data_IF_931366721740
#
_entry.id   IF_931366721740
#
_cell.length_a   1.000
_cell.length_b   1.000
_cell.length_c   1.000
_cell.angle_alpha   90.00
_cell.angle_beta   90.00
_cell.angle_gamma   90.00
#
_symmetry.space_group_name_H-M   'P 1'
#
loop_
_entity.id
_entity.type
_entity.pdbx_description
1 polymer ?
#
# COMPACT_ATOMS: atom_id res chain seq x y z
N UNK A 1 24.43 6.84 -8.52
CA UNK A 1 23.40 8.13 -7.99
C UNK A 1 22.55 9.11 -9.37
N UNK A 2 23.62 9.24 -10.31
CA UNK A 2 22.54 9.86 -11.49
C UNK A 2 21.94 8.83 -12.22
N UNK A 3 22.93 7.09 -12.57
CA UNK A 3 21.98 6.46 -13.19
C UNK A 3 20.69 5.92 -12.26
N UNK A 4 20.78 6.04 -10.98
CA UNK A 4 19.17 5.85 -10.36
C UNK A 4 18.42 6.52 -10.61
N UNK A 5 18.60 7.96 -10.87
CA UNK A 5 17.73 8.93 -11.16
C UNK A 5 17.09 8.73 -12.94
N UNK A 6 17.85 8.50 -13.33
CA UNK A 6 17.64 8.20 -15.13
C UNK A 6 16.92 6.96 -14.93
N UNK A 7 17.19 6.11 -14.13
CA UNK A 7 16.57 4.64 -14.10
C UNK A 7 14.91 4.92 -13.61
N UNK A 8 14.81 5.96 -12.19
CA UNK A 8 13.62 6.17 -11.95
C UNK A 8 12.92 7.11 -12.79
N UNK A 9 13.03 7.78 -13.07
CA UNK A 9 12.85 8.64 -14.53
C UNK A 9 12.21 7.89 -15.18
N UNK A 10 13.15 6.62 -16.31
CA UNK A 10 12.53 6.38 -17.38
C UNK A 10 11.72 5.24 -16.77
N UNK A 11 11.50 4.82 -15.75
CA UNK A 11 10.04 3.72 -15.03
C UNK A 11 9.18 5.05 -14.83
N UNK A 12 9.02 5.90 -13.87
CA UNK A 12 8.08 6.58 -13.94
C UNK A 12 7.25 7.06 -14.92
N UNK A 13 8.27 7.50 -16.21
CA UNK A 13 7.82 7.94 -17.38
C UNK A 13 7.14 6.90 -18.18
N UNK A 14 7.52 5.57 -18.59
CA UNK A 14 6.55 4.66 -18.71
C UNK A 14 5.67 4.19 -17.96
N UNK A 15 5.55 4.21 -17.04
CA UNK A 15 4.42 4.07 -15.85
C UNK A 15 3.31 4.96 -16.07
N UNK A 16 3.62 6.56 -16.32
CA UNK A 16 2.63 7.44 -16.79
C UNK A 16 1.83 7.43 -18.26
N UNK A 17 2.77 6.84 -19.05
CA UNK A 17 2.32 6.17 -20.42
C UNK A 17 0.87 5.05 -20.80
N UNK A 18 1.44 4.27 -19.65
CA UNK A 18 0.61 2.89 -19.35
C UNK A 18 -0.44 3.30 -18.87
N UNK A 19 -0.76 4.27 -17.55
CA UNK A 19 -1.57 4.86 -16.99
C UNK A 19 -2.39 5.65 -18.13
N UNK A 20 -1.87 6.70 -18.81
CA UNK A 20 -2.72 7.62 -19.81
C UNK A 20 -3.43 7.05 -21.15
N UNK A 21 -3.14 5.76 -21.16
CA UNK A 21 -3.79 4.88 -22.17
C UNK A 21 -4.79 4.22 -21.53
N UNK A 22 -4.63 4.09 -20.08
CA UNK A 22 -5.91 3.32 -19.79
C UNK A 22 -6.97 4.51 -19.51
N UNK A 23 -6.91 5.86 -20.18
CA UNK A 23 -7.54 7.06 -19.12
C UNK A 23 -9.03 7.35 -20.28
N UNK A 24 -9.87 6.22 -20.48
CA UNK A 24 -11.41 6.91 -21.10
C UNK A 24 -11.91 8.46 -20.15
N UNK A 25 -12.07 9.19 -21.55
CA UNK A 25 -12.40 10.40 -21.46
C UNK A 25 -13.32 11.05 -20.29
N UNK A 26 -13.89 10.01 -19.13
CA UNK A 26 -14.99 10.24 -17.94
C UNK A 26 -14.25 10.57 -17.24
N UNK A 27 -12.82 9.71 -16.61
CA UNK A 27 -12.37 9.52 -15.33
C UNK A 27 -11.13 10.04 -15.43
N UNK A 28 -10.58 10.87 -16.53
CA UNK A 28 -9.05 11.50 -16.14
C UNK A 28 -8.58 12.22 -15.03
N UNK A 29 -9.39 13.07 -14.15
CA UNK A 29 -9.26 13.54 -12.51
C UNK A 29 -9.23 12.43 -11.99
N UNK A 30 -9.26 11.26 -11.87
CA UNK A 30 -8.80 10.30 -10.81
C UNK A 30 -7.47 9.45 -11.37
N UNK A 31 -7.83 9.49 -12.62
CA UNK A 31 -5.90 8.69 -13.19
C UNK A 31 -4.81 8.99 -12.27
N UNK A 32 -4.45 7.91 -11.37
CA UNK A 32 -3.34 8.01 -10.91
C UNK A 32 -3.70 8.03 -8.98
N UNK A 33 -4.86 8.35 -9.09
CA UNK A 33 -5.58 8.71 -7.51
C UNK A 33 -5.55 7.50 -7.24
N UNK A 34 -4.84 7.56 -5.63
CA UNK A 34 -4.54 6.36 -4.87
C UNK A 34 -3.71 5.32 -5.62
N UNK A 35 -3.03 5.15 -6.45
CA UNK A 35 -1.72 4.42 -6.94
C UNK A 35 -0.06 4.27 -6.01
N UNK A 36 0.17 5.51 -5.29
CA UNK A 36 0.82 5.98 -4.34
C UNK A 36 0.52 4.84 -2.76
N UNK A 37 -0.88 4.92 -2.47
CA UNK A 37 -0.97 4.25 -1.31
C UNK A 37 -1.22 2.89 -1.66
N UNK A 38 -1.46 2.59 -2.99
CA UNK A 38 -1.33 1.04 -3.57
C UNK A 38 -0.25 0.63 -3.81
N UNK A 39 0.82 1.33 -4.08
CA UNK A 39 2.17 1.06 -4.13
C UNK A 39 2.68 0.99 -3.12
N UNK A 40 2.65 1.48 -1.82
CA UNK A 40 3.20 1.00 -0.88
C UNK A 40 2.14 -0.07 0.27
N UNK A 41 0.90 -0.09 -0.49
CA UNK A 41 0.42 -1.54 0.28
C UNK A 41 0.85 -2.60 -0.46
N UNK A 42 1.44 -2.99 -1.45
CA UNK A 42 1.91 -4.10 -2.50
C UNK A 42 3.13 -4.28 -1.70
N UNK A 43 4.45 -3.18 -1.29
CA UNK A 43 5.17 -3.58 -1.17
C UNK A 43 5.61 -3.59 0.17
N UNK A 44 4.50 -3.74 1.22
CA UNK A 44 4.41 -3.68 2.69
C UNK A 44 4.08 -5.40 2.90
N UNK A 45 3.08 -5.66 2.00
CA UNK A 45 2.22 -7.15 1.71
C UNK A 45 3.20 -7.60 1.28
N UNK A 46 4.42 -7.77 0.41
CA UNK A 46 5.15 -8.65 0.11
C UNK A 46 6.30 -8.65 1.32
N UNK A 47 6.21 -7.79 2.10
CA UNK A 47 6.79 -8.07 3.03
C UNK A 47 8.25 -7.26 3.42
N UNK A 48 8.13 -5.98 2.04
CA UNK A 48 9.64 -5.76 2.67
C UNK A 48 9.43 -4.22 3.55
N UNK A 49 10.68 -4.02 4.33
CA UNK A 49 10.19 -2.67 5.83
C UNK A 49 10.32 -1.53 4.87
N UNK A 50 9.35 -1.16 5.60
CA UNK A 50 9.40 0.59 5.60
C UNK A 50 10.91 1.81 5.73
N UNK A 51 11.04 0.89 6.65
CA UNK A 51 12.39 1.61 7.43
C UNK A 51 13.97 1.40 6.71
N UNK A 52 13.48 0.78 5.88
CA UNK A 52 14.95 0.54 4.78
C UNK A 52 15.27 -0.59 5.43
N UNK A 53 16.49 -1.54 4.59
CA UNK A 53 17.13 -2.74 4.74
C UNK A 53 17.05 -3.61 3.30
N UNK A 54 16.87 -5.08 3.35
CA UNK A 54 16.83 -5.69 2.22
C UNK A 54 15.21 -5.80 1.56
N UNK A 55 15.25 -5.66 0.84
CA UNK A 55 13.69 -5.45 -0.09
C UNK A 55 14.18 -6.45 -1.11
N UNK A 56 12.68 -7.24 -1.51
CA UNK A 56 12.90 -7.72 -2.87
C UNK A 56 11.91 -7.57 -3.77
N UNK A 57 12.34 -7.27 -5.16
CA UNK A 57 11.67 -6.89 -6.02
C UNK A 57 10.13 -7.89 -6.35
N UNK A 58 10.69 -9.05 -6.47
CA UNK A 58 9.79 -10.39 -6.55
C UNK A 58 8.51 -10.10 -5.56
N UNK A 59 8.73 -10.21 -4.37
CA UNK A 59 8.11 -9.91 -3.54
C UNK A 59 7.18 -9.02 -3.65
N UNK A 60 7.70 -7.86 -4.01
CA UNK A 60 6.84 -6.48 -4.21
C UNK A 60 5.87 -6.89 -5.60
N UNK A 61 6.19 -7.19 -6.06
CA UNK A 61 5.28 -7.90 -7.86
C UNK A 61 4.03 -9.07 -7.22
N UNK A 62 4.53 -9.40 -6.14
CA UNK A 62 3.57 -10.49 -5.42
C UNK A 62 2.69 -9.92 -5.24
N UNK A 63 3.05 -8.64 -3.79
CA UNK A 63 2.05 -7.93 -3.12
C UNK A 63 1.13 -7.10 -4.56
N UNK A 64 2.09 -6.42 -5.31
CA UNK A 64 0.86 -5.94 -6.19
C UNK A 64 -0.13 -6.67 -7.16
N UNK A 65 0.02 -7.89 -7.14
CA UNK A 65 -1.06 -9.44 -7.87
C UNK A 65 -1.94 -9.13 -6.68
N UNK A 66 -1.52 -9.44 -5.44
CA UNK A 66 -2.25 -9.24 -4.35
C UNK A 66 -3.65 -8.19 -4.15
N UNK A 67 -2.78 -6.78 -3.84
CA UNK A 67 -3.78 -5.87 -4.21
C UNK A 67 -4.90 -5.49 -5.57
N UNK A 68 -4.01 -5.67 -6.71
CA UNK A 68 -5.40 -5.53 -7.85
C UNK A 68 -5.79 -6.71 -7.70
N UNK A 69 -5.71 -7.86 -7.10
CA UNK A 69 -6.78 -9.43 -7.30
C UNK A 69 -8.01 -8.65 -5.97
N UNK A 70 -7.05 -8.39 -4.94
CA UNK A 70 -8.57 -7.41 -3.81
C UNK A 70 -9.60 -6.43 -4.40
N UNK A 71 -8.73 -5.17 -4.79
CA UNK A 71 -9.37 -4.59 -6.12
C UNK A 71 -10.71 -5.06 -7.06
N UNK A 72 -9.73 -5.86 -7.75
CA UNK A 72 -10.97 -6.51 -8.96
C UNK A 72 -12.06 -7.29 -8.10
N UNK A 73 -11.63 -8.15 -6.93
CA UNK A 73 -12.36 -9.01 -6.57
C UNK A 73 -13.59 -8.09 -6.11
N UNK A 74 -13.42 -7.22 -5.17
CA UNK A 74 -14.39 -6.11 -4.13
C UNK A 74 -14.69 -5.44 -5.15
N UNK A 75 -14.65 -5.19 -7.07
CA UNK A 75 -15.26 -4.70 -7.92
C UNK A 75 -16.61 -5.66 -8.19
N UNK A 76 -15.99 -7.29 -8.52
CA UNK A 76 -16.65 -8.23 -8.54
C UNK A 76 -18.05 -8.13 -8.25
N UNK A 77 -17.90 -8.19 -6.78
CA UNK A 77 -19.27 -8.14 -6.01
C UNK A 77 -19.78 -6.82 -5.26
N UNK A 78 -19.53 -5.88 -6.23
CA UNK A 78 -20.44 -4.83 -6.80
C UNK A 78 -20.04 -3.64 -5.62
N UNK A 79 -19.16 -4.19 -4.45
CA UNK A 79 -18.36 -2.76 -3.65
C UNK A 79 -17.89 -1.49 -4.56
N UNK A 80 -18.99 -0.63 -3.94
CA UNK A 80 -18.47 0.89 -4.52
C UNK A 80 -17.17 1.23 -4.48
N UNK A 81 -16.31 1.49 -4.93
CA UNK A 81 -14.93 1.90 -5.20
C UNK A 81 -14.76 3.26 -3.63
N UNK A 82 -15.41 3.51 -3.04
CA UNK A 82 -15.28 4.40 -1.96
C UNK A 82 -15.39 4.04 -0.93
N UNK A 83 -16.09 2.57 -0.45
CA UNK A 83 -16.08 1.43 0.39
C UNK A 83 -14.47 0.99 -0.12
N UNK A 84 -14.29 0.74 -1.22
CA UNK A 84 -12.76 -0.27 -1.50
C UNK A 84 -11.23 0.70 -0.91
N UNK A 85 -11.61 1.80 -1.13
CA UNK A 85 -10.42 2.74 -0.96
C UNK A 85 -10.77 2.53 0.90
N UNK A 86 -11.67 3.24 1.77
CA UNK A 86 -11.65 3.09 2.94
C UNK A 86 -11.30 1.33 3.68
N UNK A 87 -11.57 0.40 2.76
CA UNK A 87 -11.24 -1.11 3.49
C UNK A 87 -9.47 -1.11 3.30
N UNK A 88 -8.83 -0.51 2.30
CA UNK A 88 -7.17 -0.10 1.85
C UNK A 88 -6.82 0.98 2.72
N UNK A 89 -7.66 1.92 3.06
CA UNK A 89 -6.89 2.71 4.76
C UNK A 89 -6.97 2.05 5.65
N UNK A 90 -7.77 1.18 6.02
CA UNK A 90 -7.60 0.32 7.04
C UNK A 90 -6.44 -0.68 7.48
N UNK A 91 -6.15 -1.62 5.75
CA UNK A 91 -5.52 -2.72 6.42
C UNK A 91 -3.86 -1.55 6.26
N UNK A 92 -4.22 -0.24 5.68
CA UNK A 92 -2.78 0.50 5.94
C UNK A 92 -2.29 0.55 7.45
N UNK A 93 -3.02 0.79 7.86
CA UNK A 93 -3.52 1.24 9.33
C UNK A 93 -3.36 0.15 10.20
N UNK A 94 -3.85 -1.38 9.96
CA UNK A 94 -3.03 -2.12 11.09
C UNK A 94 -1.73 -3.01 10.37
N UNK A 95 -1.83 -2.29 9.28
CA UNK A 95 -0.23 -2.57 9.01
C UNK A 95 0.83 -1.75 9.94
N UNK A 96 0.76 -0.43 9.93
CA UNK A 96 1.67 0.38 10.80
C UNK A 96 1.47 0.44 11.68
N UNK A 97 0.22 0.06 12.17
CA UNK A 97 0.00 -0.66 13.80
C UNK A 97 0.74 -1.73 14.49
N UNK A 98 0.98 -3.29 13.41
CA UNK A 98 2.04 -4.23 13.37
C UNK A 98 3.26 -4.01 13.98
N UNK A 99 3.60 -2.80 12.66
CA UNK A 99 5.33 -2.36 12.44
C UNK A 99 5.27 -1.51 13.36
N UNK A 100 5.11 -0.77 14.04
CA UNK A 100 5.39 0.55 14.98
C UNK A 100 5.52 -0.36 16.32
N UNK A 101 6.95 -1.03 16.07
CA UNK A 101 7.82 -1.37 17.69
C UNK A 101 7.20 -0.27 19.08
N UNK A 102 7.07 0.96 18.55
CA UNK A 102 6.08 1.97 19.49
C UNK A 102 4.82 1.27 20.07
N UNK A 103 3.98 1.02 19.16
CA UNK A 103 2.64 0.00 19.56
C UNK A 103 2.92 -1.09 20.31
N UNK A 104 3.71 -1.93 20.03
CA UNK A 104 4.06 -3.05 21.36
C UNK A 104 4.39 -2.43 22.64
N UNK A 105 5.01 -1.58 22.89
CA UNK A 105 5.73 -1.34 24.11
C UNK A 105 4.70 -0.13 24.67
N UNK A 106 3.32 0.37 23.96
CA UNK A 106 2.44 1.10 24.74
C UNK A 106 1.39 0.21 25.20
N UNK A 107 1.07 -0.88 24.23
CA UNK A 107 0.10 -2.25 24.20
C UNK A 107 0.99 -3.12 25.46
N UNK A 108 1.79 -2.61 25.37
CA UNK A 108 2.48 -3.54 27.24
C UNK A 108 1.97 -2.95 28.11
N UNK A 109 2.35 -1.70 27.77
CA UNK A 109 2.02 -0.46 29.11
C UNK A 109 0.43 -0.53 29.39
N UNK A 110 -0.60 -0.77 28.44
CA UNK A 110 -1.73 -0.69 28.78
C UNK A 110 -2.33 -2.02 29.47
N UNK A 111 -1.61 -3.05 28.70
CA UNK A 111 -2.08 -4.15 29.64
C UNK A 111 -1.59 -4.89 30.91
N UNK A 112 -0.28 -4.15 31.33
CA UNK A 112 0.41 -4.22 32.53
C UNK A 112 -0.63 -2.98 33.47
N UNK A 113 -1.66 -2.19 32.95
CA UNK A 113 -2.11 -1.20 33.94
C UNK A 113 -3.26 -2.25 34.86
N UNK A 114 -3.45 -3.10 34.12
CA UNK A 114 -4.87 -4.06 34.69
C UNK A 114 -4.65 -4.78 35.67
N UNK A 115 -3.47 -4.78 36.45
CA UNK A 115 -2.81 -5.79 37.67
C UNK A 115 -2.49 -4.97 38.64
N UNK A 116 -2.53 -3.70 38.83
CA UNK A 116 -2.35 -2.82 39.75
C UNK A 116 -3.75 -2.47 40.29
N UNK A 117 -4.85 -3.33 39.88
CA UNK A 117 -6.34 -2.21 40.89
C UNK A 117 -7.22 -3.98 40.73
N UNK A 118 -6.80 -4.68 41.62
CA UNK A 118 -6.81 -6.03 42.20
C UNK A 118 -6.53 -5.88 43.64
#
# INVERSE_FOLDING_TARGET
KLLVYVISGVCAGIAGLIVSSNVKSADANNAGLGFELDAILAVVIGGTLMTGGRFSLAASVIGALVIQSMTTTMYAIGVPAMAAQAVKAVVVMVVILLYSEQFRNVANRVFTRKEVRS
#
